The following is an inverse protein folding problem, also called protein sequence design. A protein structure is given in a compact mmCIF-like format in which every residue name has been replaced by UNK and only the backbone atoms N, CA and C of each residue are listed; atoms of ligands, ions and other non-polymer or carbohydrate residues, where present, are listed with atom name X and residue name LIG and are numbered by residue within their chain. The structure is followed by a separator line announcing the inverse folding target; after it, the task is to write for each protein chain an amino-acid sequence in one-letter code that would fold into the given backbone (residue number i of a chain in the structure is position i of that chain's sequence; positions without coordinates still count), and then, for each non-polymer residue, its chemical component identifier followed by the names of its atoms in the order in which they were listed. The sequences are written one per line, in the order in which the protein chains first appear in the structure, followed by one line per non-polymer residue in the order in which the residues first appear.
data_IF_923004151867
#
_entry.id   IF_923004151867
#
_cell.length_a   1.000
_cell.length_b   1.000
_cell.length_c   1.000
_cell.angle_alpha   90.00
_cell.angle_beta   90.00
_cell.angle_gamma   90.00
#
_symmetry.space_group_name_H-M   'P 1'
#
loop_
_entity.id
_entity.type
_entity.pdbx_description
1 polymer ?
#
# COMPACT_ATOMS: atom_id res chain seq x y z
N UNK A 1 0.99 -22.75 31.09
CA UNK A 1 -0.25 -21.94 30.32
C UNK A 1 1.21 -22.09 28.94
N UNK A 2 0.36 -22.16 27.63
CA UNK A 2 1.09 -21.52 26.48
C UNK A 2 1.83 -20.23 26.39
N UNK A 3 2.71 -19.79 26.56
CA UNK A 3 3.38 -18.08 26.69
C UNK A 3 3.45 -17.99 25.14
N UNK A 4 2.46 -17.86 23.94
CA UNK A 4 2.04 -17.28 23.10
C UNK A 4 1.66 -16.00 23.00
N UNK A 5 2.21 -15.33 22.52
CA UNK A 5 2.15 -14.03 22.20
C UNK A 5 0.90 -13.67 21.24
N UNK A 6 -0.59 -13.45 21.30
CA UNK A 6 -1.13 -13.70 20.12
C UNK A 6 -1.66 -12.15 20.15
N UNK A 7 -2.18 -11.79 18.73
CA UNK A 7 -2.59 -10.27 19.06
C UNK A 7 -3.73 -10.49 17.44
N UNK A 8 -5.10 -9.61 17.28
CA UNK A 8 -5.74 -9.63 16.28
C UNK A 8 -5.48 -9.08 15.39
N UNK A 9 -5.25 -9.45 14.08
CA UNK A 9 -5.07 -8.76 12.45
C UNK A 9 -5.60 -7.98 12.24
N UNK A 10 -4.75 -6.78 12.36
CA UNK A 10 -4.73 -5.10 11.76
C UNK A 10 -4.97 -5.07 10.69
N UNK A 11 -4.68 -6.05 9.18
CA UNK A 11 -5.26 -6.39 8.14
C UNK A 11 -5.51 -7.49 7.48
N UNK A 12 -5.88 -7.54 6.66
CA UNK A 12 -5.62 -8.71 5.64
C UNK A 12 -4.80 -9.72 4.78
N UNK A 13 -3.37 -8.94 4.77
CA UNK A 13 -2.27 -8.71 3.94
C UNK A 13 -1.49 -9.87 4.41
N UNK A 14 -1.25 -9.53 5.49
CA UNK A 14 0.21 -10.21 6.25
C UNK A 14 -0.45 -11.48 6.53
N UNK A 15 -1.99 -12.44 7.43
CA UNK A 15 -2.23 -13.10 6.92
C UNK A 15 -2.57 -13.77 5.68
N UNK A 16 -2.69 -12.98 4.80
CA UNK A 16 -2.77 -13.43 3.67
C UNK A 16 -1.11 -14.44 2.74
N UNK A 17 -0.08 -13.14 3.40
CA UNK A 17 1.23 -13.72 2.93
C UNK A 17 1.29 -15.20 4.00
N UNK A 18 0.99 -15.35 5.04
CA UNK A 18 1.37 -16.38 6.02
C UNK A 18 0.38 -17.27 5.40
N UNK A 19 -0.83 -17.36 4.86
CA UNK A 19 -1.43 -18.44 4.25
C UNK A 19 -0.73 -19.67 3.20
N UNK A 20 -0.44 -18.12 1.91
CA UNK A 20 0.32 -18.33 1.22
C UNK A 20 1.70 -19.38 1.21
N UNK A 21 2.78 -18.84 1.95
CA UNK A 21 3.96 -19.53 2.85
C UNK A 21 3.48 -20.88 3.23
N UNK A 22 2.34 -20.58 4.06
CA UNK A 22 1.94 -22.13 4.93
C UNK A 22 1.61 -23.28 3.82
N UNK A 23 0.79 -22.92 2.73
CA UNK A 23 0.35 -23.76 1.63
C UNK A 23 1.22 -23.67 0.38
N UNK A 24 2.00 -23.19 0.14
CA UNK A 24 2.69 -23.48 -1.65
C UNK A 24 2.77 -23.86 -1.62
N UNK A 25 2.40 -25.31 -1.54
CA UNK A 25 2.65 -26.73 -2.36
C UNK A 25 1.27 -27.24 -2.79
N UNK A 26 0.26 -26.63 -2.19
CA UNK A 26 -1.21 -26.88 -2.18
C UNK A 26 -1.59 -25.79 -2.96
N UNK A 27 -1.02 -24.90 -3.26
CA UNK A 27 -1.70 -23.56 -4.33
C UNK A 27 -1.88 -23.47 -5.39
N UNK A 28 -2.64 -23.86 -6.67
CA UNK A 28 -2.50 -23.39 -8.22
C UNK A 28 -1.87 -21.41 -7.86
N UNK A 29 -0.58 -21.48 -8.84
CA UNK A 29 -0.67 -20.08 -9.34
C UNK A 29 -0.60 -19.65 -10.55
N UNK A 30 -1.45 -18.28 -11.47
CA UNK A 30 -1.57 -17.17 -10.03
C UNK A 30 -3.13 -17.53 -9.24
N UNK A 31 -2.94 -17.31 -7.55
CA UNK A 31 -3.50 -18.16 -6.47
C UNK A 31 -4.33 -16.59 -6.01
N UNK A 32 -5.62 -16.64 -6.91
CA UNK A 32 -6.64 -15.48 -6.49
C UNK A 32 -7.81 -15.57 -5.74
N UNK A 33 -7.80 -14.87 -4.62
CA UNK A 33 -8.79 -14.52 -3.43
C UNK A 33 -9.45 -13.31 -3.39
N UNK A 34 -10.58 -13.19 -2.75
CA UNK A 34 -11.16 -12.49 -2.31
C UNK A 34 -11.40 -12.83 -0.46
N UNK A 35 -11.38 -11.53 0.73
CA UNK A 35 -11.52 -11.95 1.67
C UNK A 35 -12.75 -10.46 2.20
N UNK A 36 -13.89 -11.06 3.11
CA UNK A 36 -14.37 -9.83 3.85
C UNK A 36 -14.23 -10.55 4.93
N UNK A 37 -13.39 -9.28 6.08
CA UNK A 37 -13.36 -9.70 7.77
C UNK A 37 -13.24 -8.64 8.02
N UNK A 38 -13.27 -8.78 9.36
CA UNK A 38 -13.38 -7.61 10.64
C UNK A 38 -11.80 -7.72 10.77
N UNK A 39 -11.27 -6.49 11.13
CA UNK A 39 -9.46 -5.80 11.21
C UNK A 39 -9.78 -5.35 12.28
N UNK A 40 -8.40 -4.93 13.30
CA UNK A 40 -8.86 -4.57 14.37
C UNK A 40 -7.57 -3.50 14.75
N UNK A 41 -7.64 -2.27 14.81
CA UNK A 41 -6.74 -1.01 15.08
C UNK A 41 -6.38 -0.58 16.69
N UNK A 42 -5.37 -0.84 16.78
CA UNK A 42 -5.19 0.16 18.38
C UNK A 42 -5.42 1.17 18.97
N UNK A 43 -5.26 2.44 17.50
CA UNK A 43 -4.86 3.36 17.45
C UNK A 43 -6.18 4.39 18.42
N UNK A 44 -5.98 5.78 18.91
CA UNK A 44 -6.72 6.23 20.00
C UNK A 44 -8.19 6.59 18.90
N UNK A 45 -8.83 6.87 19.46
CA UNK A 45 -10.54 6.91 18.97
C UNK A 45 -10.62 8.48 18.42
N UNK A 46 -10.58 8.41 16.90
CA UNK A 46 -10.66 9.93 16.62
C UNK A 46 -12.13 9.78 15.66
N UNK A 47 -12.74 10.99 15.46
CA UNK A 47 -13.98 10.79 14.46
C UNK A 47 -14.34 10.59 13.32
N UNK A 48 -14.93 8.96 12.94
CA UNK A 48 -14.60 8.21 11.70
C UNK A 48 -13.98 7.08 11.76
N UNK A 49 -12.24 6.84 13.28
CA UNK A 49 -11.94 6.18 12.85
C UNK A 49 -12.11 4.69 14.35
N UNK A 50 -12.63 3.59 13.43
CA UNK A 50 -13.08 2.93 14.28
C UNK A 50 -12.22 1.89 15.06
N UNK A 51 -11.71 1.60 15.70
CA UNK A 51 -10.95 0.25 16.77
C UNK A 51 -11.21 -0.98 15.76
N UNK A 52 -12.50 -1.65 14.97
CA UNK A 52 -12.60 -2.55 14.88
C UNK A 52 -13.53 -1.96 13.35
N UNK A 53 -13.08 -2.34 12.10
CA UNK A 53 -14.34 -2.65 10.73
C UNK A 53 -13.98 -3.51 9.81
N UNK A 54 -14.97 -3.76 8.59
CA UNK A 54 -14.80 -4.70 7.85
C UNK A 54 -13.67 -4.09 6.53
N UNK A 55 -12.61 -4.84 6.19
CA UNK A 55 -11.96 -4.63 4.92
C UNK A 55 -12.54 -5.73 3.69
N UNK A 56 -12.53 -5.38 2.66
CA UNK A 56 -13.35 -6.06 1.42
C UNK A 56 -12.09 -6.22 0.40
N UNK A 57 -10.94 -7.18 0.58
CA UNK A 57 -9.74 -7.53 0.09
C UNK A 57 -9.94 -8.01 -1.14
N UNK A 58 -9.10 -8.18 -2.46
CA UNK A 58 -8.91 -9.09 -3.85
C UNK A 58 -7.89 -8.81 -3.96
N UNK A 59 -6.95 -10.32 -3.67
CA UNK A 59 -5.64 -10.02 -4.51
C UNK A 59 -5.24 -11.23 -4.97
N UNK A 60 -4.23 -11.17 -5.76
CA UNK A 60 -3.82 -12.09 -6.76
C UNK A 60 -2.23 -12.08 -6.63
N UNK A 61 -2.01 -12.92 -6.16
CA UNK A 61 -0.53 -13.72 -5.72
C UNK A 61 0.31 -14.65 -7.01
N UNK A 62 1.49 -14.12 -7.58
CA UNK A 62 1.71 -14.74 -8.47
C UNK A 62 3.08 -15.97 -7.91
N UNK A 63 3.73 -16.41 -8.96
CA UNK A 63 4.73 -17.47 -8.76
C UNK A 63 5.99 -16.53 -9.34
N UNK A 64 6.60 -15.70 -9.04
CA UNK A 64 7.91 -15.11 -9.25
C UNK A 64 7.65 -13.35 -9.74
N UNK A 65 6.77 -13.94 -11.42
CA UNK A 65 6.41 -13.10 -11.84
C UNK A 65 4.93 -13.00 -11.95
N UNK A 66 3.82 -11.36 -12.31
CA UNK A 66 2.99 -10.98 -12.03
C UNK A 66 2.69 -10.46 -13.19
N UNK A 67 1.96 -10.81 -14.55
CA UNK A 67 1.76 -10.45 -15.58
C UNK A 67 0.80 -8.58 -15.11
N UNK A 68 1.74 -7.62 -15.99
CA UNK A 68 0.67 -6.18 -15.74
C UNK A 68 -0.97 -5.78 -16.26
N UNK A 69 -1.29 -7.19 -16.86
CA UNK A 69 -2.67 -7.09 -17.16
C UNK A 69 -3.33 -7.15 -15.82
N UNK A 70 -2.79 -8.10 -14.86
CA UNK A 70 -3.71 -8.59 -13.23
C UNK A 70 -3.57 -7.36 -12.56
N UNK A 71 -2.68 -6.21 -12.61
CA UNK A 71 -3.02 -4.37 -12.22
C UNK A 71 -3.66 -3.98 -13.27
N UNK A 72 -4.22 -4.01 -13.77
CA UNK A 72 -5.38 -3.22 -14.68
C UNK A 72 -6.49 -3.70 -14.54
N UNK A 73 -6.88 -4.90 -14.25
CA UNK A 73 -8.10 -5.82 -13.52
C UNK A 73 -8.80 -5.22 -12.67
N UNK A 74 -7.77 -4.61 -11.37
CA UNK A 74 -8.32 -3.90 -10.33
C UNK A 74 -8.94 -2.88 -10.50
N UNK A 75 -8.90 -1.54 -11.41
CA UNK A 75 -9.03 -0.80 -11.25
C UNK A 75 -10.81 -0.98 -11.84
N UNK A 76 -10.57 -1.89 -13.08
CA UNK A 76 -11.90 -2.88 -13.27
C UNK A 76 -13.15 -3.50 -12.31
N UNK A 77 -12.42 -4.05 -11.54
CA UNK A 77 -13.34 -4.67 -10.51
C UNK A 77 -13.86 -3.58 -9.68
N UNK A 78 -13.13 -3.10 -9.51
CA UNK A 78 -13.63 -1.58 -8.57
C UNK A 78 -14.70 -0.94 -9.18
N UNK A 79 -14.58 -0.25 -10.13
CA UNK A 79 -15.50 0.13 -11.33
C UNK A 79 -16.93 -0.53 -11.20
N UNK A 80 -16.64 -1.26 -11.16
CA UNK A 80 -17.78 -2.79 -11.60
C UNK A 80 -18.81 -2.71 -9.91
N UNK A 81 -18.08 -2.98 -8.67
CA UNK A 81 -18.12 -3.06 -7.61
C UNK A 81 -19.20 -1.50 -7.45
N UNK A 82 -18.53 -0.45 -7.54
CA UNK A 82 -18.63 1.00 -6.80
C UNK A 82 -20.49 1.44 -7.76
N UNK A 83 -20.00 0.76 -9.26
CA UNK A 83 -21.23 0.84 -10.20
C UNK A 83 -21.91 -0.32 -9.93
N UNK A 84 -22.24 -1.27 -9.15
CA UNK A 84 -23.51 -1.72 -8.83
C UNK A 84 -24.03 -1.18 -7.38
N UNK A 85 -22.74 -0.44 -6.94
CA UNK A 85 -23.39 -0.30 -5.26
C UNK A 85 -24.35 0.87 -5.65
N UNK A 86 -24.31 1.85 -6.90
CA UNK A 86 -24.67 3.19 -7.30
C UNK A 86 -24.16 4.18 -6.28
N UNK A 87 -23.30 4.52 -5.90
CA UNK A 87 -22.58 5.60 -4.62
C UNK A 87 -22.18 6.44 -5.98
N UNK A 88 -22.69 7.10 -7.04
CA UNK A 88 -22.76 8.23 -7.95
C UNK A 88 -21.19 8.06 -8.30
N UNK A 89 -20.73 9.43 -8.62
CA UNK A 89 -19.59 9.81 -9.69
C UNK A 89 -18.09 9.35 -8.36
N UNK A 90 -17.61 8.77 -9.18
CA UNK A 90 -16.29 8.46 -8.45
C UNK A 90 -14.98 8.55 -9.32
N UNK A 91 -13.30 8.63 -9.24
CA UNK A 91 -12.50 8.74 -9.62
C UNK A 91 -11.67 7.45 -9.11
N UNK A 92 -11.13 6.58 -10.08
CA UNK A 92 -9.67 5.92 -9.97
C UNK A 92 -8.92 6.72 -10.01
N UNK A 93 -7.94 6.95 -8.68
CA UNK A 93 -6.23 7.58 -9.24
C UNK A 93 -5.72 6.29 -9.06
N UNK A 94 -4.22 6.53 -10.53
CA UNK A 94 -3.52 4.90 -10.45
C UNK A 94 -2.41 6.04 -10.60
N UNK A 95 -1.30 4.86 -9.77
CA UNK A 95 -0.04 5.20 -10.15
C UNK A 95 0.96 3.92 -9.94
N UNK A 96 2.21 4.63 -10.45
CA UNK A 96 3.74 3.60 -10.34
C UNK A 96 4.37 4.19 -9.83
N UNK A 97 4.70 3.35 -8.65
CA UNK A 97 6.00 3.53 -7.45
C UNK A 97 7.41 3.96 -8.43
N UNK A 98 7.32 3.06 -9.14
CA UNK A 98 8.47 3.18 -10.26
C UNK A 98 8.80 4.15 -10.81
N UNK A 99 8.12 5.12 -11.09
CA UNK A 99 7.80 6.68 -12.38
C UNK A 99 8.49 7.58 -11.05
N UNK A 100 7.78 7.76 -10.15
CA UNK A 100 8.22 8.34 -8.77
C UNK A 100 9.90 8.23 -8.03
N UNK A 101 10.07 6.95 -8.46
CA UNK A 101 11.17 5.95 -8.19
C UNK A 101 12.25 6.80 -9.19
N UNK A 102 12.16 6.46 -10.25
CA UNK A 102 12.58 7.14 -11.58
C UNK A 102 13.09 8.48 -11.73
N UNK A 103 11.93 9.11 -11.09
CA UNK A 103 12.30 11.01 -11.23
C UNK A 103 13.37 11.31 -10.07
N UNK A 104 12.78 11.04 -8.58
CA UNK A 104 13.71 10.96 -8.00
C UNK A 104 15.73 10.43 -8.13
N UNK A 105 15.58 9.07 -8.55
CA UNK A 105 16.43 8.86 -9.04
C UNK A 105 17.41 9.77 -10.08
N UNK A 106 16.33 10.05 -11.05
CA UNK A 106 17.15 11.11 -12.12
C UNK A 106 17.54 12.32 -11.69
N UNK A 107 17.23 13.05 -10.45
CA UNK A 107 17.97 14.29 -9.68
C UNK A 107 18.71 13.55 -8.72
N UNK A 108 19.52 12.70 -8.65
CA UNK A 108 20.44 12.03 -7.60
C UNK A 108 20.41 11.76 -6.66
N UNK A 109 19.28 11.32 -6.05
CA UNK A 109 18.26 10.94 -4.87
C UNK A 109 19.43 9.33 -4.48
N UNK A 110 19.86 9.08 -3.29
CA UNK A 110 20.20 8.17 -2.61
C UNK A 110 19.03 6.98 -2.36
N UNK A 111 18.75 5.80 -3.06
CA UNK A 111 18.25 4.84 -2.45
C UNK A 111 16.88 5.14 -1.16
N UNK A 112 18.36 5.05 -0.39
CA UNK A 112 17.50 5.38 0.99
C UNK A 112 16.55 6.57 1.24
N UNK A 113 17.07 7.65 0.07
CA UNK A 113 16.96 9.40 0.33
C UNK A 113 15.19 8.97 -0.29
N UNK A 114 15.06 8.54 -1.74
CA UNK A 114 13.93 8.55 -2.73
C UNK A 114 12.68 7.52 -1.60
N UNK A 115 13.11 6.65 -0.33
CA UNK A 115 11.88 5.95 0.39
C UNK A 115 11.52 7.29 1.13
N UNK A 116 12.14 8.20 1.69
CA UNK A 116 12.02 8.82 2.63
C UNK A 116 11.45 10.35 2.21
N UNK A 117 11.57 10.44 0.84
CA UNK A 117 11.05 11.36 -0.03
C UNK A 117 9.15 10.96 -0.31
N UNK A 118 9.69 10.19 -0.92
CA UNK A 118 8.34 8.86 -1.26
C UNK A 118 7.53 9.23 0.03
N UNK A 119 7.63 9.08 1.29
CA UNK A 119 6.58 9.35 2.45
C UNK A 119 6.33 10.54 2.76
N UNK A 120 7.48 11.98 2.28
CA UNK A 120 7.11 13.16 2.72
C UNK A 120 6.07 13.56 1.62
N UNK A 121 6.15 12.72 0.51
CA UNK A 121 5.22 13.20 -0.78
C UNK A 121 3.68 12.69 -0.66
N UNK A 122 3.95 11.13 0.04
CA UNK A 122 2.38 10.62 0.27
C UNK A 122 1.39 11.53 1.28
N UNK A 123 1.84 12.61 2.11
CA UNK A 123 1.19 13.26 3.05
C UNK A 123 0.72 15.10 2.20
N UNK A 124 1.64 15.15 0.92
CA UNK A 124 1.79 16.25 0.24
C UNK A 124 0.03 16.83 0.31
N UNK A 125 -0.63 16.50 -0.18
CA UNK A 125 -2.29 16.91 -0.49
C UNK A 125 -3.04 17.08 1.36
N UNK A 126 -2.40 15.96 2.26
CA UNK A 126 -3.24 16.17 3.37
C UNK A 126 -2.32 17.69 3.98
N UNK A 127 -0.65 17.55 3.85
CA UNK A 127 -0.01 18.90 4.73
C UNK A 127 0.35 19.96 4.06
N UNK A 128 0.18 19.94 2.94
CA UNK A 128 0.94 21.12 1.49
C UNK A 128 2.14 21.17 1.65
N UNK A 129 2.58 22.16 0.16
CA UNK A 129 3.86 22.20 -0.19
C UNK A 129 5.02 22.30 1.18
N UNK A 130 4.22 23.38 1.70
CA UNK A 130 5.63 24.13 2.66
C UNK A 130 5.86 22.73 3.85
N UNK A 131 4.84 22.49 4.57
CA UNK A 131 5.19 21.19 5.79
C UNK A 131 5.95 19.97 4.60
N UNK A 132 5.59 19.88 3.65
CA UNK A 132 6.39 18.46 3.08
C UNK A 132 7.98 19.21 2.54
N UNK A 133 7.95 20.63 2.50
CA UNK A 133 9.23 20.71 2.42
C UNK A 133 10.18 20.54 3.06
N UNK A 134 9.83 21.25 4.45
CA UNK A 134 9.95 20.77 5.80
C UNK A 134 10.35 19.40 6.58
N UNK A 135 9.49 18.56 6.29
CA UNK A 135 9.78 17.50 6.22
C UNK A 135 11.07 16.46 5.57
N UNK A 136 10.97 17.21 4.41
CA UNK A 136 12.22 16.39 3.46
C UNK A 136 13.26 16.89 4.23
N UNK A 137 13.51 17.93 4.37
CA UNK A 137 14.67 18.85 5.25
C UNK A 137 15.23 18.24 6.24
N UNK A 138 14.32 18.15 6.99
CA UNK A 138 14.12 17.17 8.60
C UNK A 138 14.40 15.76 8.31
N UNK A 139 14.59 15.16 7.32
CA UNK A 139 15.15 13.61 7.45
C UNK A 139 16.28 13.92 6.25
N UNK A 140 16.83 14.95 5.84
CA UNK A 140 18.23 15.13 5.59
C UNK A 140 18.27 15.14 4.02
N UNK A 141 17.07 15.06 2.97
CA UNK A 141 17.15 15.16 1.82
C UNK A 141 18.47 15.56 1.14
N UNK A 142 18.11 16.69 1.21
CA UNK A 142 18.83 17.64 1.14
C UNK A 142 20.51 16.93 0.83
N UNK A 143 21.10 16.22 1.30
CA UNK A 143 22.50 16.47 1.74
C UNK A 143 22.57 14.19 1.01
N UNK A 144 21.56 13.94 0.13
CA UNK A 144 21.89 12.62 -0.10
C UNK A 144 21.75 12.45 -1.39
N UNK A 145 22.33 14.11 -2.13
CA UNK A 145 22.43 14.24 -3.64
C UNK A 145 23.94 12.99 -3.62
N UNK A 146 23.61 12.36 -4.70
CA UNK A 146 25.14 12.04 -5.53
C UNK A 146 25.28 13.08 -6.55
N UNK A 147 26.81 13.50 -6.39
CA UNK A 147 27.37 14.07 -7.18
C UNK A 147 26.95 14.11 -8.68
N UNK A 148 26.58 14.62 -9.20
CA UNK A 148 25.83 14.44 -10.70
C UNK A 148 27.35 14.70 -11.40
N UNK A 149 28.13 14.13 -11.91
CA UNK A 149 29.33 14.07 -12.66
C UNK A 149 28.61 14.93 -14.12
#
# INVERSE_FOLDING_TARGET
MSNTNLALHFDLTVPLARYVVQNYSLLSFPFRRYQIQKVWRGERPQSGRYREFYQCDIDVVGDKDLPLLVDAEMPSVIYQIFKQMDIGKFMIGVNNRKILQGYFSFYGLTNHCINEAMHAVDKLEKVGVDKTRETMAEKGIDNCLTTIG
#
